data_IF_343999013386
#
_entry.id   IF_343999013386
#
_cell.length_a   1.000
_cell.length_b   1.000
_cell.length_c   1.000
_cell.angle_alpha   90.00
_cell.angle_beta   90.00
_cell.angle_gamma   90.00
#
_symmetry.space_group_name_H-M   'P 1'
#
loop_
_entity.id
_entity.type
_entity.pdbx_description
1 polymer ?
#
# COMPACT_ATOMS: atom_id res chain seq x y z
N UNK A 1 2.28 13.81 2.75
CA UNK A 1 1.15 14.30 2.05
C UNK A 1 -0.21 13.60 1.89
N UNK A 2 -1.48 13.02 2.08
CA UNK A 2 -2.05 12.82 1.58
C UNK A 2 -2.41 13.14 0.03
N UNK A 3 -2.92 12.59 -0.48
CA UNK A 3 -3.46 12.85 -2.09
C UNK A 3 -4.81 12.71 -2.12
N UNK A 4 -5.57 13.85 -2.07
CA UNK A 4 -7.01 13.55 -2.04
C UNK A 4 -7.69 13.58 -3.72
N UNK A 5 -8.46 12.84 -3.85
CA UNK A 5 -9.43 12.41 -5.21
C UNK A 5 -11.08 12.53 -4.76
N UNK A 6 -11.69 13.10 -6.14
CA UNK A 6 -12.75 12.79 -5.98
C UNK A 6 -13.43 12.29 -6.72
N UNK A 7 -14.19 11.27 -6.59
CA UNK A 7 -14.50 10.20 -7.18
C UNK A 7 -16.63 9.73 -7.51
N UNK A 8 -16.61 9.57 -8.65
CA UNK A 8 -18.36 9.13 -8.77
C UNK A 8 -18.52 7.87 -9.14
N UNK A 9 -19.17 7.13 -8.57
CA UNK A 9 -19.81 5.74 -8.64
C UNK A 9 -20.65 5.36 -10.20
N UNK A 10 -19.80 5.01 -10.84
CA UNK A 10 -20.87 4.72 -12.12
C UNK A 10 -22.46 4.24 -11.85
N UNK A 11 -22.18 2.84 -11.00
CA UNK A 11 -23.81 2.02 -10.89
C UNK A 11 -24.82 3.06 -9.74
N UNK A 12 -24.04 3.81 -8.80
CA UNK A 12 -25.06 4.47 -8.04
C UNK A 12 -25.16 5.71 -7.98
N UNK A 13 -24.44 6.63 -8.92
CA UNK A 13 -23.90 8.19 -8.94
C UNK A 13 -23.45 8.68 -7.84
N UNK A 14 -22.90 7.99 -6.67
CA UNK A 14 -23.02 8.39 -5.67
C UNK A 14 -21.13 8.86 -5.75
N UNK A 15 -21.62 10.47 -5.33
CA UNK A 15 -19.84 11.10 -5.05
C UNK A 15 -19.08 11.40 -3.75
N UNK A 16 -18.23 10.85 -3.70
CA UNK A 16 -17.32 11.00 -2.63
C UNK A 16 -15.45 11.45 -2.96
N UNK A 17 -15.09 12.35 -1.76
CA UNK A 17 -13.87 12.62 -1.78
C UNK A 17 -12.93 11.31 -0.78
N UNK A 18 -11.66 10.89 -1.49
CA UNK A 18 -10.92 10.13 -1.11
C UNK A 18 -9.65 10.70 -0.42
N UNK A 19 -8.57 10.71 0.39
CA UNK A 19 -7.59 10.65 0.35
C UNK A 19 -6.45 9.02 0.55
N UNK A 20 -5.73 9.33 -0.71
CA UNK A 20 -4.76 8.09 -0.63
C UNK A 20 -3.41 7.74 0.49
N UNK A 21 -3.02 6.98 1.14
CA UNK A 21 -1.56 6.92 1.61
C UNK A 21 -0.71 6.37 1.28
N UNK A 22 0.73 6.75 0.92
CA UNK A 22 1.15 5.78 0.38
C UNK A 22 1.98 5.25 1.43
N UNK A 23 2.42 4.15 1.44
CA UNK A 23 3.31 3.20 2.51
C UNK A 23 4.37 2.55 1.37
N UNK A 24 5.62 2.50 2.25
CA UNK A 24 6.26 1.75 1.33
C UNK A 24 7.57 1.01 2.54
N UNK A 25 7.86 -0.15 2.37
CA UNK A 25 8.73 -1.06 3.30
C UNK A 25 9.69 -1.83 2.03
N UNK A 26 11.37 -2.09 2.56
CA UNK A 26 12.08 -2.57 2.35
C UNK A 26 12.77 -1.71 1.57
N UNK A 27 14.02 -2.38 1.07
CA UNK A 27 14.99 -1.26 -0.69
C UNK A 27 14.51 -2.06 -1.33
N UNK A 28 15.15 -0.39 -2.03
CA UNK A 28 14.23 0.00 -3.93
C UNK A 28 14.84 -1.15 -4.58
N UNK A 29 16.54 -1.38 -4.21
CA UNK A 29 17.51 -1.90 -5.47
C UNK A 29 17.38 -2.87 -6.25
N UNK A 30 15.59 -3.86 -5.66
CA UNK A 30 15.48 -5.12 -6.20
C UNK A 30 13.87 -4.98 -6.74
N UNK A 31 13.71 -3.85 -7.09
CA UNK A 31 12.33 -3.24 -7.51
C UNK A 31 11.26 -3.38 -6.54
N UNK A 32 9.60 -3.06 -6.66
CA UNK A 32 8.40 -3.29 -5.87
C UNK A 32 7.34 -3.81 -6.40
N UNK A 33 6.96 -4.53 -5.27
CA UNK A 33 5.47 -4.66 -5.76
C UNK A 33 4.71 -3.96 -5.27
N UNK A 34 3.69 -3.81 -6.03
CA UNK A 34 2.08 -2.50 -5.69
C UNK A 34 1.15 -3.08 -4.78
N UNK A 35 0.53 -2.47 -3.60
CA UNK A 35 -0.71 -3.73 -3.58
C UNK A 35 -1.44 -1.93 -3.19
N UNK A 36 -3.00 -2.18 -3.55
CA UNK A 36 -3.84 -1.40 -3.18
C UNK A 36 -4.71 -1.76 -2.09
N UNK A 37 -5.45 -0.95 -1.14
CA UNK A 37 -6.62 -1.28 -1.07
C UNK A 37 -7.91 -0.23 -1.60
N UNK A 38 -8.91 -1.27 -1.95
CA UNK A 38 -10.25 -0.14 -2.87
C UNK A 38 -10.91 0.41 -2.06
N UNK A 39 -11.23 -0.13 -0.53
CA UNK A 39 -12.02 0.95 0.15
C UNK A 39 -11.25 2.38 0.45
N UNK A 40 -10.07 2.26 0.53
CA UNK A 40 -9.19 3.28 1.38
C UNK A 40 -8.45 4.05 0.85
N UNK A 41 -7.51 3.45 -0.48
CA UNK A 41 -6.59 3.71 -1.40
C UNK A 41 -5.26 3.77 -0.67
N UNK A 42 -5.37 3.27 0.21
CA UNK A 42 -3.81 2.76 1.10
C UNK A 42 -3.09 1.67 -0.47
N UNK A 43 -2.20 2.68 -0.42
CA UNK A 43 -0.90 2.12 -1.38
C UNK A 43 0.21 1.67 -0.84
N UNK A 44 0.60 0.40 -0.96
CA UNK A 44 1.53 -0.01 -0.19
C UNK A 44 2.82 -0.66 -1.01
N UNK A 45 3.99 -0.13 -1.04
CA UNK A 45 5.20 -0.64 -2.05
C UNK A 45 5.83 -1.63 -1.17
N UNK A 46 6.11 -2.97 -1.04
CA UNK A 46 7.08 -3.85 -0.82
C UNK A 46 7.93 -4.38 -1.61
N UNK A 47 9.04 -4.45 -1.23
CA UNK A 47 10.34 -5.19 -2.16
C UNK A 47 10.06 -6.67 -2.56
N UNK A 48 10.39 -6.42 -3.68
CA UNK A 48 10.30 -7.78 -4.49
C UNK A 48 11.33 -9.02 -3.82
N UNK A 49 12.09 -8.97 -3.78
CA UNK A 49 12.95 -9.86 -2.85
C UNK A 49 13.82 -8.88 -2.20
N UNK A 50 14.54 -9.51 -1.01
CA UNK A 50 15.26 -8.93 -0.20
C UNK A 50 16.55 -9.67 0.13
N UNK A 51 17.43 -9.61 0.95
CA UNK A 51 18.73 -9.75 1.69
C UNK A 51 18.87 -9.62 2.79
N UNK A 52 19.69 -10.04 3.38
CA UNK A 52 19.15 -9.81 5.46
C UNK A 52 20.24 -8.43 6.07
N UNK A 53 21.77 -7.86 4.86
CA UNK A 53 22.41 -7.00 4.87
C UNK A 53 21.23 -5.95 4.21
N UNK A 54 20.65 -5.76 3.18
CA UNK A 54 20.21 -4.98 3.01
C UNK A 54 18.63 -4.07 3.39
N UNK A 55 18.52 -5.37 3.93
CA UNK A 55 17.10 -4.91 5.50
C UNK A 55 17.59 -4.54 6.42
N UNK A 56 18.40 -4.85 6.82
CA UNK A 56 19.18 -3.98 8.34
C UNK A 56 19.66 -2.62 8.10
N UNK A 57 20.25 -2.43 7.07
CA UNK A 57 20.94 -1.17 6.42
C UNK A 57 19.25 -0.56 6.19
N UNK A 58 18.25 -1.16 5.39
CA UNK A 58 17.49 0.02 5.51
C UNK A 58 16.54 -0.36 6.54
N UNK A 59 16.62 -0.72 7.46
CA UNK A 59 15.56 -0.93 8.69
C UNK A 59 16.43 0.42 10.07
N UNK A 60 17.22 0.70 10.22
CA UNK A 60 18.46 1.27 10.50
C UNK A 60 17.84 2.37 10.42
N UNK A 61 17.78 3.14 8.78
CA UNK A 61 17.34 4.33 8.25
C UNK A 61 16.10 4.62 8.22
N UNK A 62 15.29 3.51 8.68
CA UNK A 62 13.70 3.66 8.38
C UNK A 62 12.88 3.67 9.67
N UNK A 63 13.70 3.76 11.32
CA UNK A 63 12.91 2.88 11.68
C UNK A 63 11.69 3.69 12.60
N UNK A 64 11.47 5.30 12.43
CA UNK A 64 10.72 5.90 13.08
C UNK A 64 10.05 6.19 11.46
N UNK A 65 9.55 5.78 11.02
CA UNK A 65 8.46 5.00 9.67
C UNK A 65 8.04 4.00 10.13
N UNK A 66 8.20 2.65 11.21
CA UNK A 66 7.72 1.77 11.55
C UNK A 66 7.01 1.76 12.22
N UNK A 67 7.59 2.84 13.62
CA UNK A 67 6.92 2.97 14.83
C UNK A 67 5.28 2.81 14.65
N UNK A 68 5.19 4.13 14.09
CA UNK A 68 3.88 4.63 13.92
C UNK A 68 3.01 3.95 13.28
N UNK A 69 3.42 3.12 12.40
CA UNK A 69 2.22 2.39 11.28
C UNK A 69 2.14 0.82 11.91
N UNK A 70 0.64 0.16 11.82
CA UNK A 70 0.44 -1.00 12.87
C UNK A 70 0.90 -2.04 11.08
N UNK A 71 0.36 -1.49 10.57
CA UNK A 71 0.49 -2.41 8.69
C UNK A 71 2.81 -2.76 8.77
N UNK A 72 3.20 -1.44 8.48
CA UNK A 72 4.20 -1.74 8.48
C UNK A 72 5.16 -2.75 9.77
N UNK A 73 4.35 -2.02 10.89
CA UNK A 73 5.65 -3.04 11.90
C UNK A 73 4.93 -4.99 11.58
N UNK A 74 3.59 -4.98 11.48
CA UNK A 74 3.38 -6.37 10.83
C UNK A 74 4.00 -7.09 9.87
N UNK A 75 4.14 -6.56 8.99
CA UNK A 75 5.37 -6.58 7.68
C UNK A 75 6.35 -6.67 7.76
N UNK A 76 7.16 -6.41 8.86
CA UNK A 76 8.49 -5.80 9.33
C UNK A 76 8.67 -7.63 9.92
N UNK A 77 8.02 -7.64 10.96
CA UNK A 77 7.99 -8.56 11.63
C UNK A 77 7.96 -10.20 11.03
N UNK A 78 6.58 -9.70 9.69
CA UNK A 78 7.21 -10.96 8.93
C UNK A 78 8.44 -11.52 8.04
N UNK A 79 9.15 -10.13 7.58
CA UNK A 79 10.40 -10.14 6.59
C UNK A 79 11.17 -10.76 7.80
N UNK A 80 11.46 -9.99 8.77
CA UNK A 80 12.72 -10.78 10.20
C UNK A 80 12.23 -12.13 9.77
N UNK A 81 10.94 -12.67 9.98
CA UNK A 81 10.90 -14.18 10.32
C UNK A 81 11.41 -14.78 8.70
N UNK A 82 10.99 -14.15 7.59
CA UNK A 82 11.47 -14.77 6.28
C UNK A 82 13.03 -15.02 6.38
N UNK A 83 13.67 -13.57 6.91
CA UNK A 83 15.11 -13.44 6.62
C UNK A 83 15.74 -14.33 7.22
N UNK A 84 15.42 -14.47 9.13
CA UNK A 84 15.92 -15.51 9.76
C UNK A 84 15.96 -17.07 9.22
N UNK A 85 14.79 -17.19 8.58
CA UNK A 85 14.71 -18.83 8.14
C UNK A 85 15.27 -19.35 6.66
N UNK A 86 16.20 -17.87 6.29
CA UNK A 86 17.12 -18.00 5.03
C UNK A 86 17.99 -18.53 5.68
N UNK A 87 19.06 -19.11 4.38
CA UNK A 87 20.42 -19.56 4.91
C UNK A 87 21.64 -18.31 3.91
N UNK A 88 22.32 -18.10 4.71
CA UNK A 88 23.42 -17.09 4.52
C UNK A 88 22.84 -15.52 3.45
N UNK A 89 23.31 -15.55 2.78
CA UNK A 89 23.45 -13.73 2.19
C UNK A 89 21.87 -13.91 0.80
N UNK A 90 21.51 -15.54 0.88
CA UNK A 90 20.76 -15.52 -0.31
C UNK A 90 19.05 -14.67 -0.25
N UNK A 91 19.08 -13.65 -1.31
CA UNK A 91 18.13 -13.01 -1.52
C UNK A 91 16.79 -13.97 -1.14
N UNK A 92 15.53 -13.11 -0.50
CA UNK A 92 14.43 -14.17 -0.19
C UNK A 92 13.42 -12.98 -1.22
N UNK A 93 12.65 -14.08 -1.88
CA UNK A 93 11.36 -13.63 -2.49
C UNK A 93 9.91 -13.20 -1.63
N UNK A 94 9.14 -11.93 -1.77
CA UNK A 94 8.20 -11.51 -0.75
C UNK A 94 7.35 -11.80 -1.24
N UNK A 95 6.87 -13.28 -1.55
CA UNK A 95 5.49 -13.65 -1.55
C UNK A 95 4.67 -13.06 -0.21
N UNK A 96 3.65 -12.13 -0.69
CA UNK A 96 2.79 -11.50 -0.27
C UNK A 96 1.86 -12.22 -1.03
N UNK A 97 0.49 -12.86 -0.18
CA UNK A 97 -0.85 -13.65 -1.54
C UNK A 97 -1.94 -13.10 -1.11
N UNK A 98 -2.18 -12.16 0.16
CA UNK A 98 -2.79 -11.43 0.53
C UNK A 98 -3.13 -10.84 1.74
N UNK A 99 -2.84 -9.31 1.79
CA UNK A 99 -3.14 -9.34 3.24
C UNK A 99 -4.39 -8.32 4.07
N UNK A 100 -5.43 -8.70 4.74
CA UNK A 100 -6.10 -7.25 4.87
C UNK A 100 -6.35 -6.01 5.34
N UNK A 101 -6.51 -5.20 4.48
CA UNK A 101 -5.48 -3.43 5.31
C UNK A 101 -6.13 -3.37 6.15
N UNK A 102 -5.35 -2.82 7.15
CA UNK A 102 -5.59 -2.55 8.42
C UNK A 102 -5.87 -1.13 8.86
N UNK A 103 -5.43 -0.89 7.32
CA UNK A 103 -6.07 0.91 7.66
C UNK A 103 -7.80 1.13 8.20
N UNK A 104 -8.48 0.58 7.22
CA UNK A 104 -10.14 -0.09 7.38
C UNK A 104 -10.45 -0.92 7.29
N UNK A 105 -9.43 -1.95 7.35
CA UNK A 105 -9.74 -3.39 7.53
C UNK A 105 -11.39 -4.02 7.13
N UNK A 106 -11.44 -3.39 5.87
CA UNK A 106 -12.92 -3.62 4.84
C UNK A 106 -12.44 -4.48 3.70
N UNK A 107 -10.99 -4.37 3.22
CA UNK A 107 -11.23 -5.05 2.01
C UNK A 107 -9.24 -5.53 2.40
N UNK A 108 -9.28 -6.42 1.46
CA UNK A 108 -7.58 -6.83 1.31
C UNK A 108 -6.88 -5.80 0.64
N UNK A 109 -5.87 -5.95 1.14
CA UNK A 109 -4.17 -5.12 -0.14
C UNK A 109 -4.07 -6.01 -1.30
N UNK A 110 -4.45 -5.91 -2.12
CA UNK A 110 -4.31 -6.53 -3.71
C UNK A 110 -3.27 -6.28 -4.70
N UNK A 111 -2.33 -7.00 -5.17
CA UNK A 111 -1.48 -6.57 -6.10
C UNK A 111 -2.48 -6.40 -7.72
N UNK A 112 -1.90 -4.75 -8.11
CA UNK A 112 -2.50 -4.57 -9.36
C UNK A 112 -1.61 -4.53 -10.31
N UNK A 113 -1.93 -4.89 -11.56
CA UNK A 113 -1.21 -4.03 -12.16
C UNK A 113 -1.18 -2.77 -12.64
N UNK A 114 0.19 -2.33 -13.29
CA UNK A 114 0.37 -1.29 -13.37
C UNK A 114 -0.71 -0.40 -14.18
N UNK A 115 -1.47 0.98 -13.46
CA UNK A 115 -2.53 1.67 -14.12
C UNK A 115 -3.61 1.44 -13.65
N UNK A 116 -3.82 0.01 -13.71
CA UNK A 116 -5.42 0.45 -12.87
C UNK A 116 -5.74 0.73 -11.38
N UNK A 117 -6.80 1.72 -11.05
CA UNK A 117 -6.92 1.89 -10.09
C UNK A 117 -8.67 1.99 -9.55
N UNK A 118 -9.26 0.76 -9.67
CA UNK A 118 -10.79 0.39 -9.06
C UNK A 118 -10.80 0.63 -7.94
N UNK A 119 -11.32 1.27 -7.25
CA UNK A 119 -12.64 1.77 -6.33
C UNK A 119 -13.47 1.13 -5.10
N UNK A 120 -13.92 1.42 -4.42
CA UNK A 120 -15.19 0.40 -3.49
C UNK A 120 -16.01 1.81 -3.67
N UNK A 121 -17.16 1.38 -4.15
CA UNK A 121 -17.91 2.60 -3.60
C UNK A 121 -18.79 2.52 -2.27
N UNK A 122 -18.21 3.65 -1.37
CA UNK A 122 -18.53 3.37 -0.30
C UNK A 122 -20.57 2.92 0.08
N UNK A 123 -20.68 3.55 -1.09
CA UNK A 123 -22.88 3.37 -0.99
C UNK A 123 -23.07 2.16 -1.45
N UNK A 124 -22.83 1.71 -2.49
CA UNK A 124 -23.12 0.49 -2.68
C UNK A 124 -21.89 -1.24 -3.13
N UNK A 125 -21.35 -0.98 -2.74
CA UNK A 125 -19.95 -1.50 -2.50
C UNK A 125 -19.39 -2.23 -4.08
N UNK A 126 -19.70 -1.60 -5.27
CA UNK A 126 -19.59 -1.92 -6.36
C UNK A 126 -17.81 -1.22 -6.35
N UNK A 127 -17.16 -2.25 -7.47
CA UNK A 127 -15.71 -2.01 -7.68
C UNK A 127 -15.85 -0.73 -9.06
N UNK A 128 -16.08 0.54 -8.76
CA UNK A 128 -16.18 1.55 -10.17
C UNK A 128 -15.94 2.65 -9.07
N UNK A 129 -15.27 3.71 -9.63
CA UNK A 129 -14.71 5.12 -9.25
C UNK A 129 -14.28 6.43 -10.30
N UNK A 130 -14.92 6.98 -11.17
CA UNK A 130 -14.13 7.67 -12.14
C UNK A 130 -13.84 8.83 -11.39
N UNK A 131 -12.66 9.23 -11.97
CA UNK A 131 -12.33 11.03 -11.10
C UNK A 131 -13.66 11.57 -11.73
N UNK A 132 -13.87 12.47 -10.56
CA UNK A 132 -15.17 13.67 -11.51
C UNK A 132 -14.12 14.83 -12.28
N UNK A 133 -13.03 15.01 -12.04
CA UNK A 133 -12.04 15.79 -13.10
C UNK A 133 -10.67 15.27 -12.69
N UNK A 134 -10.66 15.21 -14.52
CA UNK A 134 -9.59 14.59 -15.03
C UNK A 134 -8.13 15.77 -14.98
N UNK A 135 -8.15 17.08 -14.23
CA UNK A 135 -6.60 17.83 -13.96
C UNK A 135 -7.27 18.67 -12.72
N UNK A 136 -7.95 17.66 -11.56
CA UNK A 136 -8.09 18.34 -9.94
C UNK A 136 -7.13 17.41 -8.86
N UNK A 137 -5.74 17.26 -9.20
CA UNK A 137 -5.17 16.54 -8.29
C UNK A 137 -5.59 17.56 -6.85
N UNK A 138 -6.18 18.18 -6.56
CA UNK A 138 -6.44 19.02 -5.31
C UNK A 138 -5.83 18.01 -4.22
N UNK A 139 -4.58 18.85 -4.03
CA UNK A 139 -3.62 18.64 -2.93
C UNK A 139 -3.69 19.46 -1.62
N UNK A 140 -5.43 18.54 -1.05
CA UNK A 140 -5.10 19.31 0.32
C UNK A 140 -3.79 18.73 1.30
N UNK A 141 -3.91 20.34 1.78
CA UNK A 141 -2.55 20.32 3.04
C UNK A 141 -3.77 20.53 3.78
N UNK A 142 -3.31 19.51 4.77
CA UNK A 142 -4.04 19.50 6.04
C UNK A 142 -2.95 20.16 6.79
N UNK A 143 -2.94 21.47 7.50
CA UNK A 143 -2.66 21.94 8.81
C UNK A 143 -2.51 21.41 10.42
#
# INVERSE_FOLDING_TARGET
MPLGFEYRCDACDYEWMLFSTGLSIGPTQWGFRKFTCFSCQTFLSISKTIDRNSWKVWLENNQSSLINNTLLNELKVEIDRRLDNARGLTPVKLDFNSMRCPTCQKDDLLELPFGEHPMRCPQCLTLSGNSINNDRLSIYRFE
#
